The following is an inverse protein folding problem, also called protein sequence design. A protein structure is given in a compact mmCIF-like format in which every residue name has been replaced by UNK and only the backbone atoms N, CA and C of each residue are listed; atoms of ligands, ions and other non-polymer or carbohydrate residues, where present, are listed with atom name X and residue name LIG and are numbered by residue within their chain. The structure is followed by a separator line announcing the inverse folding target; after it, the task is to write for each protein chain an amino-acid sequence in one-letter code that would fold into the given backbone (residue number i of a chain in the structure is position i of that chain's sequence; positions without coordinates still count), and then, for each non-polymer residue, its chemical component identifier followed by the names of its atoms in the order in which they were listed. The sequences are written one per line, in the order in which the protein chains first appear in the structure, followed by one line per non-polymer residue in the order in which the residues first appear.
data_IF_674418606916
#
_entry.id   IF_674418606916
#
_cell.length_a   1.000
_cell.length_b   1.000
_cell.length_c   1.000
_cell.angle_alpha   90.00
_cell.angle_beta   90.00
_cell.angle_gamma   90.00
#
_symmetry.space_group_name_H-M   'P 1'
#
loop_
_entity.id
_entity.type
_entity.pdbx_description
1 polymer ?
#
# COMPACT_ATOMS: atom_id res chain seq x y z
N UNK A 1 4.89 -13.48 40.40
CA UNK A 1 4.53 -11.96 38.82
C UNK A 1 5.92 -12.00 38.70
N UNK A 2 6.17 -12.05 37.48
CA UNK A 2 7.23 -11.81 36.49
C UNK A 2 7.13 -10.73 36.27
N UNK A 3 8.25 -9.88 36.58
CA UNK A 3 8.63 -8.38 36.02
C UNK A 3 9.33 -8.56 34.64
N UNK A 4 9.26 -8.14 33.98
CA UNK A 4 10.51 -7.57 32.27
C UNK A 4 10.84 -6.13 31.98
N UNK A 5 11.69 -5.80 31.67
CA UNK A 5 12.54 -4.76 31.64
C UNK A 5 12.96 -5.09 30.37
N UNK A 6 12.13 -3.85 29.39
CA UNK A 6 13.24 -3.36 28.15
C UNK A 6 14.32 -1.88 28.77
N UNK A 7 15.01 -1.88 27.93
CA UNK A 7 16.21 -0.66 28.32
C UNK A 7 16.65 -0.20 26.77
N UNK A 8 16.96 1.07 26.78
CA UNK A 8 17.27 1.69 25.40
C UNK A 8 19.13 1.57 26.28
N UNK A 9 20.07 1.35 25.02
CA UNK A 9 21.42 2.23 25.27
C UNK A 9 22.45 2.88 24.16
N UNK A 10 23.04 3.69 24.89
CA UNK A 10 23.81 4.57 23.73
C UNK A 10 25.44 4.38 24.05
N UNK A 11 26.35 4.49 22.94
CA UNK A 11 27.59 4.45 23.24
C UNK A 11 27.96 6.05 23.36
N UNK A 12 28.50 6.67 23.70
CA UNK A 12 29.21 7.73 23.71
C UNK A 12 30.16 8.03 22.04
N UNK A 13 30.52 7.06 21.78
CA UNK A 13 30.54 7.14 20.37
C UNK A 13 30.22 7.40 19.36
N UNK A 14 28.94 6.64 19.22
CA UNK A 14 27.81 6.70 18.75
C UNK A 14 27.24 8.07 18.23
N UNK A 15 27.19 8.96 19.05
CA UNK A 15 26.40 10.03 19.45
C UNK A 15 27.70 11.32 19.06
N UNK A 16 26.88 12.05 18.13
CA UNK A 16 28.40 13.17 17.33
C UNK A 16 27.56 14.64 18.29
N UNK A 17 26.39 14.85 18.83
CA UNK A 17 25.87 15.92 19.70
C UNK A 17 25.79 15.62 21.26
N UNK A 18 26.09 15.79 22.38
CA UNK A 18 26.12 14.99 23.66
C UNK A 18 25.29 15.98 24.18
N UNK A 19 24.32 16.80 23.82
CA UNK A 19 22.86 17.80 24.61
C UNK A 19 22.45 16.58 24.79
N UNK A 20 22.14 17.21 26.83
CA UNK A 20 21.08 16.40 27.34
C UNK A 20 19.72 15.90 26.38
N UNK A 21 19.34 17.46 25.53
CA UNK A 21 17.73 16.71 24.99
C UNK A 21 18.31 15.58 23.87
N UNK A 22 19.15 15.78 23.07
CA UNK A 22 19.24 14.98 21.67
C UNK A 22 20.25 13.22 22.24
N UNK A 23 20.39 13.40 23.79
CA UNK A 23 20.65 11.77 24.48
C UNK A 23 19.36 11.49 24.62
N UNK A 24 18.54 12.00 24.94
CA UNK A 24 17.19 11.70 25.57
C UNK A 24 16.60 11.10 24.45
N UNK A 25 16.62 11.93 23.75
CA UNK A 25 15.60 11.93 21.81
C UNK A 25 16.30 10.37 21.91
N UNK A 26 17.47 10.05 21.59
CA UNK A 26 18.06 8.59 20.88
C UNK A 26 17.87 7.82 21.91
N UNK A 27 18.20 7.97 23.39
CA UNK A 27 17.46 7.14 24.34
C UNK A 27 15.88 6.57 23.79
N UNK A 28 14.86 7.21 24.20
CA UNK A 28 13.75 6.95 23.72
C UNK A 28 13.44 6.27 22.36
N UNK A 29 14.24 6.77 21.55
CA UNK A 29 14.46 5.85 20.04
C UNK A 29 15.06 4.32 20.69
N UNK A 30 16.01 4.17 20.70
CA UNK A 30 16.45 2.70 21.50
C UNK A 30 15.58 2.21 22.11
N UNK A 31 14.87 2.46 23.08
CA UNK A 31 14.09 2.15 24.10
C UNK A 31 12.75 1.56 23.12
N UNK A 32 12.10 2.92 22.59
CA UNK A 32 11.22 2.13 21.57
C UNK A 32 11.31 1.18 20.78
N UNK A 33 12.96 0.77 20.22
CA UNK A 33 12.86 -0.55 19.23
C UNK A 33 13.09 -1.82 20.06
N UNK A 34 13.66 -1.48 21.63
CA UNK A 34 13.39 -2.90 22.50
C UNK A 34 11.80 -3.47 22.56
N UNK A 35 11.53 -2.44 23.21
CA UNK A 35 9.45 -2.97 22.87
C UNK A 35 9.07 -3.25 21.67
N UNK A 36 9.38 -2.95 20.46
CA UNK A 36 8.94 -3.03 19.22
C UNK A 36 9.24 -4.27 18.68
N UNK A 37 10.64 -4.68 19.28
CA UNK A 37 11.38 -6.22 19.15
C UNK A 37 10.69 -7.34 19.83
N UNK A 38 9.71 -6.87 20.94
CA UNK A 38 9.03 -7.94 21.35
C UNK A 38 9.54 -7.76 23.22
N UNK A 39 10.19 -6.66 23.68
CA UNK A 39 9.91 -6.03 24.97
C UNK A 39 10.94 -7.14 26.15
N UNK A 40 11.04 -7.46 27.22
CA UNK A 40 12.34 -7.84 27.72
C UNK A 40 13.66 -8.13 27.22
N UNK A 41 14.23 -6.85 26.54
CA UNK A 41 15.11 -7.05 25.87
C UNK A 41 15.58 -5.80 26.00
N UNK A 42 17.50 -5.35 25.92
CA UNK A 42 18.00 -4.21 25.41
C UNK A 42 17.77 -3.92 24.24
N UNK A 43 17.97 -2.68 23.62
CA UNK A 43 18.57 -2.58 22.49
C UNK A 43 19.68 -1.24 22.33
N UNK A 44 20.77 -1.75 22.18
CA UNK A 44 22.06 -0.94 21.29
C UNK A 44 21.50 0.09 20.34
N UNK A 45 21.15 1.59 20.45
CA UNK A 45 21.66 2.40 19.55
C UNK A 45 22.26 2.11 18.36
N UNK A 46 21.77 2.52 17.34
CA UNK A 46 21.96 1.96 15.98
C UNK A 46 22.03 3.51 15.20
N UNK A 47 22.69 4.16 14.66
CA UNK A 47 23.14 5.36 13.77
C UNK A 47 21.77 4.77 12.82
N UNK A 48 21.98 4.25 11.43
CA UNK A 48 21.27 3.48 10.29
C UNK A 48 20.15 3.05 10.77
N UNK A 49 19.63 2.80 11.74
CA UNK A 49 18.09 2.63 12.40
C UNK A 49 17.21 3.57 12.50
N UNK A 50 18.19 4.77 13.47
CA UNK A 50 17.63 5.92 13.51
C UNK A 50 17.42 6.78 12.17
N UNK A 51 18.36 6.48 11.42
CA UNK A 51 18.14 7.36 10.37
C UNK A 51 17.04 6.82 9.65
N UNK A 52 16.80 5.48 9.31
CA UNK A 52 15.78 5.18 8.65
C UNK A 52 14.28 5.45 9.56
N UNK A 53 14.14 5.16 10.60
CA UNK A 53 13.15 5.92 11.16
C UNK A 53 12.62 7.21 10.91
N UNK A 54 13.83 7.99 11.11
CA UNK A 54 13.49 9.15 10.51
C UNK A 54 12.83 9.66 9.55
N UNK A 55 13.15 9.17 8.09
CA UNK A 55 12.74 8.73 6.80
C UNK A 55 11.54 8.25 7.08
N UNK A 56 11.22 7.08 7.66
CA UNK A 56 9.77 6.95 7.59
C UNK A 56 8.91 7.67 8.19
N UNK A 57 9.24 8.42 9.34
CA UNK A 57 8.36 9.50 9.84
C UNK A 57 8.45 10.60 8.92
N UNK A 58 9.26 10.95 8.32
CA UNK A 58 8.99 12.17 7.44
C UNK A 58 8.48 11.84 6.09
N UNK A 59 7.98 10.71 5.14
CA UNK A 59 7.28 9.83 4.54
C UNK A 59 5.95 9.72 5.16
N UNK A 60 5.87 9.70 6.20
CA UNK A 60 4.42 9.25 6.89
C UNK A 60 3.60 11.12 7.11
N UNK A 61 4.48 11.90 7.27
CA UNK A 61 4.00 13.19 7.01
C UNK A 61 3.52 13.94 5.59
N UNK A 62 4.63 13.38 4.88
CA UNK A 62 4.46 13.59 3.51
C UNK A 62 3.51 12.81 2.66
N UNK A 63 3.27 11.42 2.76
CA UNK A 63 2.58 10.72 2.21
C UNK A 63 0.59 11.67 3.21
N UNK A 64 0.53 11.88 4.21
CA UNK A 64 -0.64 12.41 5.02
C UNK A 64 -1.19 13.74 3.98
N UNK A 65 0.24 14.66 4.20
CA UNK A 65 0.14 15.78 3.22
C UNK A 65 -0.39 15.99 2.21
N UNK A 66 0.09 15.12 1.33
CA UNK A 66 -0.63 14.94 -0.47
C UNK A 66 -1.64 14.69 -0.03
N UNK A 67 -2.48 13.37 0.72
CA UNK A 67 -3.72 13.36 0.81
C UNK A 67 -4.50 14.09 0.95
N UNK A 68 -4.10 15.17 2.30
CA UNK A 68 -5.22 16.23 1.92
C UNK A 68 -5.12 17.28 1.13
N UNK A 69 -3.78 17.48 0.03
CA UNK A 69 -3.64 18.40 -0.77
C UNK A 69 -4.22 17.77 -2.25
N UNK A 70 -5.25 17.44 -2.10
CA UNK A 70 -6.14 16.53 -3.45
C UNK A 70 -4.79 15.76 -3.85
N UNK A 71 -4.36 14.66 -3.45
CA UNK A 71 -3.28 13.50 -3.87
C UNK A 71 -2.33 13.66 -4.62
N UNK A 72 -1.41 15.32 -4.30
CA UNK A 72 -0.69 15.78 -4.83
C UNK A 72 0.31 15.08 -4.78
N UNK A 73 1.80 15.07 -5.47
CA UNK A 73 2.62 13.75 -5.81
C UNK A 73 2.43 12.19 -5.74
N UNK A 74 1.48 11.93 -5.95
CA UNK A 74 0.84 10.58 -6.45
C UNK A 74 0.04 10.48 -7.68
N UNK A 75 0.60 9.37 -9.04
CA UNK A 75 0.66 9.45 -9.73
C UNK A 75 0.23 7.96 -9.98
N UNK A 76 -0.76 7.47 -11.59
CA UNK A 76 -0.79 6.24 -11.75
C UNK A 76 -0.17 6.15 -13.06
N UNK A 77 0.99 4.78 -13.44
CA UNK A 77 1.02 4.38 -14.44
C UNK A 77 0.18 3.75 -14.94
N UNK A 78 0.44 3.26 -15.88
CA UNK A 78 -0.34 2.20 -16.70
C UNK A 78 0.83 0.91 -17.67
N UNK A 79 0.88 -0.33 -16.89
CA UNK A 79 1.81 -0.97 -17.64
C UNK A 79 0.22 -2.17 -18.46
N UNK A 80 0.60 -1.98 -19.99
CA UNK A 80 -0.41 -2.67 -20.92
C UNK A 80 -0.07 -4.19 -20.63
N UNK A 81 -1.34 -5.01 -20.88
CA UNK A 81 -1.36 -6.32 -20.71
C UNK A 81 -1.82 -6.74 -21.97
N UNK A 82 -0.75 -7.40 -23.26
CA UNK A 82 -1.41 -8.22 -24.46
C UNK A 82 -2.34 -9.20 -24.59
N UNK A 83 -3.05 -9.64 -25.11
CA UNK A 83 -3.46 -11.03 -25.84
C UNK A 83 -2.22 -11.80 -26.31
N UNK A 84 -2.11 -12.98 -25.72
CA UNK A 84 -0.90 -13.76 -26.39
C UNK A 84 -1.53 -14.78 -28.01
N UNK A 85 -2.78 -14.25 -28.10
CA UNK A 85 -3.12 -15.05 -29.41
C UNK A 85 -2.93 -14.09 -30.11
N UNK A 86 -2.77 -13.05 -30.39
CA UNK A 86 -2.98 -11.82 -31.39
C UNK A 86 -2.36 -10.67 -31.10
N UNK A 87 -1.21 -10.32 -30.12
CA UNK A 87 -1.24 -9.43 -29.71
C UNK A 87 -1.12 -8.00 -29.66
N UNK A 88 -2.58 -8.08 -29.30
CA UNK A 88 -3.61 -7.34 -28.99
C UNK A 88 -3.39 -6.40 -27.87
N UNK A 89 -3.79 -5.21 -27.08
CA UNK A 89 -3.97 -4.43 -26.07
C UNK A 89 -5.51 -4.97 -25.71
N UNK A 90 -5.16 -5.64 -24.52
CA UNK A 90 -6.48 -6.78 -23.61
C UNK A 90 -6.28 -6.05 -22.61
N UNK A 91 -5.58 -5.42 -21.72
CA UNK A 91 -6.41 -4.78 -20.25
C UNK A 91 -4.85 -3.28 -20.36
N UNK A 92 -4.31 -2.90 -19.49
CA UNK A 92 -3.85 -2.27 -18.47
C UNK A 92 -3.69 -2.34 -16.78
N UNK A 93 -2.86 -2.78 -16.41
CA UNK A 93 -2.47 -2.59 -15.11
C UNK A 93 -2.32 -1.18 -14.54
N UNK A 94 -3.25 -0.87 -13.30
CA UNK A 94 -3.15 0.54 -12.69
C UNK A 94 -1.41 0.42 -11.83
N UNK A 95 -0.25 0.73 -12.02
CA UNK A 95 0.45 0.82 -10.68
C UNK A 95 0.68 2.46 -9.78
N UNK A 96 0.69 2.57 -8.79
CA UNK A 96 0.82 3.54 -8.05
C UNK A 96 2.04 4.38 -8.13
N UNK A 97 2.14 5.47 -7.84
CA UNK A 97 3.51 5.83 -7.96
C UNK A 97 3.47 7.26 -6.55
N UNK A 98 4.55 7.26 -6.45
CA UNK A 98 4.92 8.64 -5.13
C UNK A 98 5.72 9.31 -5.74
N UNK A 99 5.91 10.96 -5.94
CA UNK A 99 6.98 11.59 -5.94
C UNK A 99 6.28 12.69 -4.39
N UNK A 100 7.64 12.11 -3.64
CA UNK A 100 7.57 13.13 -2.67
C UNK A 100 8.21 14.36 -2.96
N UNK A 101 8.35 16.01 -2.32
CA UNK A 101 8.80 17.24 -2.73
C UNK A 101 10.51 17.24 -2.28
N UNK A 102 10.64 16.39 -1.25
CA UNK A 102 12.02 16.06 -0.64
C UNK A 102 12.78 15.03 -0.87
N UNK A 103 11.76 13.80 -1.30
CA UNK A 103 13.14 12.51 -1.51
C UNK A 103 12.60 12.08 -2.80
N UNK A 104 11.94 12.99 -3.46
CA UNK A 104 11.90 12.34 -4.59
C UNK A 104 10.72 11.18 -4.94
N UNK A 105 11.42 10.39 -6.50
CA UNK A 105 10.66 9.08 -6.51
C UNK A 105 11.11 7.89 -5.23
N UNK A 106 9.38 8.01 -4.63
CA UNK A 106 9.90 6.82 -3.67
C UNK A 106 9.07 5.20 -4.30
N UNK A 107 9.59 4.52 -3.46
CA UNK A 107 9.60 3.17 -3.89
C UNK A 107 8.32 2.66 -3.72
N UNK A 108 7.42 2.27 -4.12
CA UNK A 108 5.78 1.16 -3.88
C UNK A 108 6.30 0.36 -2.44
N UNK A 109 7.24 -0.66 -2.52
CA UNK A 109 7.74 -1.22 -1.29
C UNK A 109 7.60 -0.40 -0.13
N UNK A 110 8.02 1.25 -0.27
CA UNK A 110 8.88 1.78 0.94
C UNK A 110 7.41 2.43 1.45
N UNK A 111 6.25 3.16 0.52
CA UNK A 111 5.47 3.58 0.87
C UNK A 111 3.66 2.81 0.84
N UNK A 112 3.71 2.00 0.18
CA UNK A 112 2.49 1.04 0.23
C UNK A 112 2.14 0.71 1.64
N UNK A 113 2.75 -0.03 2.60
CA UNK A 113 3.13 -0.42 4.28
C UNK A 113 2.71 0.54 4.74
N UNK A 114 3.04 1.69 4.87
CA UNK A 114 2.70 2.55 5.50
C UNK A 114 1.23 3.29 5.14
N UNK A 115 1.11 3.49 4.04
CA UNK A 115 -0.72 4.00 3.76
C UNK A 115 -1.51 2.67 3.98
N UNK A 116 -1.29 1.43 3.99
CA UNK A 116 -1.82 0.65 5.29
C UNK A 116 -1.82 0.47 6.47
N UNK A 117 -0.59 0.98 7.08
CA UNK A 117 -0.61 1.13 8.82
C UNK A 117 -1.16 2.33 9.16
N UNK A 118 -1.34 2.97 8.22
CA UNK A 118 -1.95 4.54 8.68
C UNK A 118 -3.40 4.32 8.04
N UNK A 119 -3.54 3.32 7.23
CA UNK A 119 -5.26 3.27 7.05
C UNK A 119 -5.58 4.74 5.34
N UNK A 120 -4.56 5.48 5.05
CA UNK A 120 -4.25 6.31 4.25
C UNK A 120 -4.46 5.63 2.79
N UNK A 121 -4.38 3.85 2.90
CA UNK A 121 -4.97 3.47 1.95
C UNK A 121 -6.05 3.87 1.00
N UNK A 122 -7.13 3.63 1.90
CA UNK A 122 -8.26 3.92 1.98
C UNK A 122 -8.62 4.96 0.70
N UNK A 123 -8.49 6.42 1.03
CA UNK A 123 -8.66 6.92 0.60
C UNK A 123 -7.70 7.47 -0.63
N UNK A 124 -6.41 6.51 -0.60
CA UNK A 124 -5.65 6.70 -1.78
C UNK A 124 -6.00 5.82 -3.00
N UNK A 125 -6.36 4.38 -2.23
CA UNK A 125 -7.22 3.37 -3.44
C UNK A 125 -8.74 3.88 -4.21
N UNK A 126 -9.32 4.51 -3.28
CA UNK A 126 -10.05 5.33 -3.93
C UNK A 126 -10.14 5.78 -5.27
N UNK A 127 -8.92 6.98 -5.32
CA UNK A 127 -8.58 7.95 -6.01
C UNK A 127 -8.08 7.26 -7.22
N UNK A 128 -7.00 5.68 -6.85
CA UNK A 128 -6.46 5.29 -8.34
C UNK A 128 -7.69 4.70 -8.69
N UNK A 129 -8.68 4.17 -8.32
CA UNK A 129 -9.81 3.67 -8.88
C UNK A 129 -10.31 4.44 -9.85
N UNK A 130 -10.58 5.63 -9.55
CA UNK A 130 -10.84 6.55 -10.43
C UNK A 130 -10.43 7.18 -11.32
N UNK A 131 -8.82 6.98 -11.08
CA UNK A 131 -7.99 7.24 -12.10
C UNK A 131 -8.00 5.87 -12.92
N UNK A 132 -7.89 5.06 -12.71
CA UNK A 132 -8.02 3.87 -13.68
C UNK A 132 -9.72 4.17 -14.25
N UNK A 133 -10.56 4.15 -13.85
CA UNK A 133 -11.45 3.89 -14.71
C UNK A 133 -11.62 5.15 -15.43
N UNK A 134 -11.12 6.55 -15.29
CA UNK A 134 -10.97 7.76 -16.46
C UNK A 134 -10.22 7.05 -17.56
N UNK A 135 -9.33 6.31 -17.47
CA UNK A 135 -8.56 6.17 -18.23
C UNK A 135 -9.09 5.01 -19.21
N UNK A 136 -10.04 3.91 -18.34
CA UNK A 136 -10.67 3.05 -19.09
C UNK A 136 -11.43 2.87 -20.18
N UNK A 137 -12.36 4.33 -19.81
CA UNK A 137 -13.54 5.07 -20.27
C UNK A 137 -12.44 6.24 -22.01
N UNK A 138 -11.70 6.20 -21.66
CA UNK A 138 -10.63 6.80 -22.84
C UNK A 138 -10.61 5.93 -23.66
N UNK A 139 -10.02 4.82 -23.53
CA UNK A 139 -9.13 3.68 -24.15
C UNK A 139 -10.42 3.31 -24.61
N UNK A 140 -11.58 2.92 -24.32
CA UNK A 140 -12.39 2.17 -24.96
C UNK A 140 -13.13 2.80 -26.40
N UNK A 141 -13.07 3.96 -26.53
CA UNK A 141 -12.81 4.90 -27.74
C UNK A 141 -12.37 3.74 -28.92
N UNK A 142 -11.20 3.48 -28.59
CA UNK A 142 -10.22 2.63 -29.46
C UNK A 142 -10.26 1.37 -29.27
N UNK A 143 -10.36 0.71 -27.82
CA UNK A 143 -10.40 -0.51 -28.09
C UNK A 143 -11.46 -0.90 -26.84
N UNK A 144 -13.08 -1.14 -27.30
CA UNK A 144 -14.05 -1.47 -27.06
C UNK A 144 -13.92 -2.71 -25.39
N UNK A 145 -13.03 -3.64 -25.64
CA UNK A 145 -12.98 -4.35 -24.97
C UNK A 145 -11.97 -4.21 -24.18
N UNK A 146 -11.86 -3.13 -23.86
CA UNK A 146 -10.22 -3.33 -23.03
C UNK A 146 -10.76 -3.26 -21.94
N UNK A 147 -9.96 -3.85 -20.59
CA UNK A 147 -10.27 -3.95 -19.62
C UNK A 147 -8.98 -2.78 -18.37
N UNK A 148 -9.18 -2.66 -17.43
CA UNK A 148 -8.01 -2.03 -16.80
C UNK A 148 -8.09 -2.61 -15.19
N UNK A 149 -6.77 -2.81 -14.76
CA UNK A 149 -6.81 -3.80 -13.81
C UNK A 149 -6.11 -2.56 -12.60
N UNK A 150 -6.75 -3.11 -10.95
CA UNK A 150 -6.40 -2.35 -10.10
C UNK A 150 -6.31 -3.14 -8.92
N UNK A 151 -5.24 -2.56 -8.17
CA UNK A 151 -4.60 -3.55 -6.95
C UNK A 151 -5.08 -2.92 -5.60
N UNK A 152 -5.76 -3.82 -5.09
CA UNK A 152 -6.76 -3.94 -3.92
C UNK A 152 -6.08 -4.23 -2.67
N UNK A 153 -6.10 -3.33 -1.56
CA UNK A 153 -5.05 -3.85 -0.24
C UNK A 153 -6.22 -4.44 0.87
N UNK A 154 -5.36 -5.66 1.33
CA UNK A 154 -6.31 -6.51 2.21
C UNK A 154 -7.44 -5.24 3.36
N UNK A 155 -6.23 -3.95 3.34
CA UNK A 155 -7.37 -3.20 4.63
C UNK A 155 -8.31 -2.60 4.40
N UNK A 156 -8.23 -2.31 2.36
CA UNK A 156 -9.43 -1.83 2.04
C UNK A 156 -10.84 -2.68 2.22
N UNK A 157 -10.39 -4.08 2.01
CA UNK A 157 -11.39 -5.37 1.84
C UNK A 157 -11.74 -4.83 3.63
N UNK A 158 -11.07 -5.13 4.32
CA UNK A 158 -11.39 -5.08 5.95
C UNK A 158 -12.00 -4.02 6.11
N UNK A 159 -11.92 -2.52 5.94
CA UNK A 159 -12.24 -1.17 6.46
C UNK A 159 -13.07 -0.29 5.61
N UNK A 160 -12.93 -0.74 4.44
CA UNK A 160 -14.21 0.26 3.65
C UNK A 160 -15.39 -0.74 2.91
N UNK A 161 -16.31 -0.03 2.31
CA UNK A 161 -17.10 -1.04 1.74
C UNK A 161 -17.04 -0.97 0.42
N UNK A 162 -15.41 -1.52 0.04
CA UNK A 162 -15.09 -1.84 -1.45
C UNK A 162 -16.07 -1.75 -2.53
N UNK A 163 -16.34 -2.92 -2.49
CA UNK A 163 -17.45 -3.62 -3.31
C UNK A 163 -18.25 -2.40 -3.80
N UNK A 164 -18.93 -1.92 -2.83
CA UNK A 164 -20.09 -0.81 -3.10
C UNK A 164 -19.68 0.63 -3.77
N UNK A 165 -18.08 0.80 -3.45
CA UNK A 165 -17.26 1.99 -4.27
C UNK A 165 -16.92 1.55 -5.45
N UNK A 166 -16.52 -0.22 -5.64
CA UNK A 166 -16.27 -0.22 -7.01
C UNK A 166 -17.12 0.00 -7.80
N UNK A 167 -18.66 -0.62 -7.53
CA UNK A 167 -19.91 -0.95 -8.87
C UNK A 167 -20.13 0.61 -8.50
N UNK A 168 -20.18 1.48 -7.22
CA UNK A 168 -20.51 2.90 -8.06
C UNK A 168 -19.96 3.68 -8.78
N UNK A 169 -18.33 3.74 -8.41
CA UNK A 169 -17.77 4.12 -9.73
C UNK A 169 -18.00 3.89 -10.66
N UNK A 170 -17.69 2.45 -11.38
CA UNK A 170 -18.26 1.83 -12.16
C UNK A 170 -18.93 2.37 -12.86
N UNK A 171 -20.24 2.79 -12.60
CA UNK A 171 -21.31 3.18 -13.37
C UNK A 171 -21.06 4.86 -13.51
N UNK A 172 -20.38 5.26 -12.16
CA UNK A 172 -20.30 6.64 -12.59
C UNK A 172 -19.47 7.58 -13.90
N UNK A 173 -18.82 6.43 -14.53
CA UNK A 173 -18.10 6.22 -15.47
C UNK A 173 -18.49 5.64 -16.52
N UNK A 174 -19.49 5.15 -16.51
CA UNK A 174 -20.30 4.69 -17.73
C UNK A 174 -19.68 3.71 -18.28
N UNK A 175 -19.10 2.37 -17.34
CA UNK A 175 -18.28 1.35 -17.52
C UNK A 175 -19.35 0.20 -17.01
N UNK A 176 -18.83 -1.01 -17.64
CA UNK A 176 -19.70 -2.28 -17.47
C UNK A 176 -18.63 -2.78 -16.04
N UNK A 177 -19.07 -3.28 -14.90
CA UNK A 177 -18.14 -4.39 -14.17
C UNK A 177 -17.11 -5.40 -14.56
N UNK A 178 -17.38 -5.71 -16.05
CA UNK A 178 -16.64 -6.61 -16.91
C UNK A 178 -14.95 -5.97 -17.34
N UNK A 179 -15.50 -4.47 -17.40
CA UNK A 179 -14.12 -3.55 -17.53
C UNK A 179 -12.87 -3.98 -16.47
N UNK A 180 -13.59 -4.11 -15.13
CA UNK A 180 -12.28 -3.85 -13.86
C UNK A 180 -11.76 -5.18 -13.70
N UNK A 181 -11.00 -5.44 -13.50
CA UNK A 181 -10.03 -6.65 -13.35
C UNK A 181 -9.50 -6.41 -11.52
N UNK A 182 -9.92 -6.62 -10.66
CA UNK A 182 -9.56 -6.60 -9.47
C UNK A 182 -8.40 -7.41 -8.71
N UNK A 183 -7.14 -6.47 -8.58
CA UNK A 183 -6.00 -7.68 -8.29
C UNK A 183 -5.79 -7.95 -6.26
N UNK A 184 -5.41 -9.08 -5.89
CA UNK A 184 -5.06 -8.79 -4.68
C UNK A 184 -3.67 -10.02 -4.62
N UNK A 185 -2.88 -9.41 -3.61
CA UNK A 185 -1.67 -10.08 -3.36
C UNK A 185 -2.05 -11.43 -2.57
N UNK A 186 -1.32 -12.17 -3.24
CA UNK A 186 -1.57 -13.78 -2.48
C UNK A 186 -1.52 -13.70 -0.82
N UNK A 187 -0.43 -12.76 -0.61
CA UNK A 187 -0.34 -12.80 1.24
C UNK A 187 -2.07 -12.75 1.73
N UNK A 188 -2.60 -11.27 1.04
CA UNK A 188 -3.46 -10.62 1.32
C UNK A 188 -4.89 -12.18 1.26
N UNK A 189 -4.99 -12.88 0.54
CA UNK A 189 -5.74 -14.12 -0.10
C UNK A 189 -5.64 -15.10 1.05
N UNK A 190 -4.29 -15.57 1.46
CA UNK A 190 -4.00 -16.42 2.15
C UNK A 190 -4.40 -16.03 3.85
N UNK A 191 -4.67 -15.05 4.15
CA UNK A 191 -5.00 -14.38 5.24
C UNK A 191 -6.29 -14.41 5.27
N UNK A 192 -7.08 -15.23 4.24
CA UNK A 192 -8.64 -15.08 3.97
C UNK A 192 -9.38 -15.72 5.07
N UNK A 193 -9.91 -14.45 5.95
CA UNK A 193 -11.45 -14.42 6.70
C UNK A 193 -12.40 -14.36 5.59
N UNK A 194 -13.64 -15.11 6.12
CA UNK A 194 -15.05 -15.24 5.84
C UNK A 194 -15.16 -13.97 4.71
N UNK A 195 -14.82 -12.43 5.15
CA UNK A 195 -15.21 -11.34 4.76
C UNK A 195 -14.30 -11.35 3.45
N UNK A 196 -13.48 -11.63 3.20
CA UNK A 196 -12.52 -11.56 1.68
C UNK A 196 -12.98 -12.89 0.87
N UNK A 197 -13.30 -14.31 1.21
CA UNK A 197 -14.01 -15.21 0.33
C UNK A 197 -15.28 -14.89 -0.02
N UNK A 198 -16.31 -13.76 1.05
CA UNK A 198 -17.69 -13.16 0.55
C UNK A 198 -17.35 -12.13 -0.32
N UNK A 199 -16.07 -11.18 -0.35
CA UNK A 199 -16.15 -9.89 -1.51
C UNK A 199 -15.57 -10.74 -2.66
N UNK A 200 -14.94 -11.78 -2.59
CA UNK A 200 -14.53 -12.27 -4.04
C UNK A 200 -15.65 -13.12 -4.35
N UNK A 201 -16.57 -13.51 -3.82
CA UNK A 201 -17.70 -14.73 -4.79
C UNK A 201 -18.58 -13.04 -5.24
N UNK A 202 -19.09 -11.84 -4.54
CA UNK A 202 -19.92 -11.25 -4.53
C UNK A 202 -18.95 -10.40 -5.49
N UNK A 203 -17.79 -10.21 -5.94
CA UNK A 203 -17.37 -9.62 -6.83
C UNK A 203 -17.67 -10.29 -8.28
N UNK A 204 -17.88 -11.42 -7.95
CA UNK A 204 -17.86 -12.23 -9.13
C UNK A 204 -19.12 -12.54 -9.57
N UNK A 205 -20.17 -12.55 -8.85
CA UNK A 205 -21.62 -12.13 -8.69
C UNK A 205 -21.90 -11.30 -10.15
N UNK A 206 -21.05 -10.07 -9.55
CA UNK A 206 -21.16 -8.92 -10.40
C UNK A 206 -20.79 -8.40 -11.46
N UNK A 207 -19.77 -9.79 -11.77
CA UNK A 207 -18.95 -9.67 -13.26
C UNK A 207 -17.35 -8.83 -13.46
N UNK A 208 -17.12 -8.98 -12.26
CA UNK A 208 -15.70 -7.86 -12.31
C UNK A 208 -14.51 -9.55 -12.02
N UNK A 209 -13.76 -9.04 -12.83
CA UNK A 209 -12.77 -9.85 -13.09
C UNK A 209 -11.71 -10.27 -11.60
N UNK A 210 -10.88 -10.67 -11.28
CA UNK A 210 -10.23 -11.20 -10.08
C UNK A 210 -9.00 -11.89 -10.70
N UNK A 211 -8.05 -11.14 -9.94
CA UNK A 211 -6.65 -11.60 -10.51
C UNK A 211 -5.88 -11.69 -8.74
N UNK A 212 -5.04 -12.67 -9.02
CA UNK A 212 -3.85 -12.78 -7.73
C UNK A 212 -2.52 -12.35 -8.26
N UNK A 213 -2.19 -11.41 -7.30
CA UNK A 213 -0.80 -11.27 -7.73
C UNK A 213 0.17 -11.94 -7.01
N UNK A 214 1.63 -11.26 -7.45
CA UNK A 214 2.82 -12.44 -6.88
C UNK A 214 2.53 -13.72 -6.41
N UNK A 215 1.80 -14.21 -7.09
CA UNK A 215 1.49 -15.56 -7.29
C UNK A 215 3.17 -16.23 -6.82
N UNK A 216 3.02 -17.30 -6.06
CA UNK A 216 4.32 -18.49 -5.51
C UNK A 216 5.14 -17.34 -4.81
N UNK A 217 5.18 -16.50 -4.23
CA UNK A 217 6.33 -15.59 -3.60
C UNK A 217 6.20 -15.36 -1.80
N UNK A 218 5.01 -16.09 -1.67
CA UNK A 218 4.83 -16.41 -0.64
C UNK A 218 4.46 -17.74 0.11
N UNK A 219 3.79 -18.09 0.95
CA UNK A 219 3.43 -19.24 1.75
C UNK A 219 3.21 -20.77 1.10
N UNK A 220 3.06 -20.66 -0.75
CA UNK A 220 2.63 -21.75 -1.59
C UNK A 220 2.89 -22.92 -1.01
N UNK A 221 2.50 -23.58 -0.29
CA UNK A 221 2.61 -24.96 -0.34
C UNK A 221 1.55 -25.71 -0.78
N UNK A 222 2.08 -25.80 -2.11
CA UNK A 222 1.19 -27.40 -2.91
C UNK A 222 1.81 -28.55 -2.54
#
# INVERSE_FOLDING_TARGET
TVYTISAGLLESRDVTEHSFQNLMKLSEFALSEAKRDGKNRCYLFCKEDYEKFLRKKELVRDLRRSVYNDFSGFETYLQPIVSAVDNQLFAAETLLRFHSEKMGMVSPVDFIPILEETGLIIPVGKWVLHQALSVCREVHKYVPDFKISVNVSYIQVMKSPILTEILTSVREYGLKPEDVIVELTESGFLESNYRCMDLWKRLREHGILLAIDDFGTGYSNF
#
